data_IF_952121376386
#
_entry.id   IF_952121376386
#
_cell.length_a   1.000
_cell.length_b   1.000
_cell.length_c   1.000
_cell.angle_alpha   90.00
_cell.angle_beta   90.00
_cell.angle_gamma   90.00
#
_symmetry.space_group_name_H-M   'P 1'
#
loop_
_entity.id
_entity.type
_entity.pdbx_description
1 polymer ?
#
# COMPACT_ATOMS: atom_id res chain seq x y z
N UNK A 1 16.41 -22.10 -11.84
CA UNK A 1 14.70 -21.78 -11.46
C UNK A 1 14.61 -20.68 -11.80
N UNK A 2 13.41 -20.52 -12.10
CA UNK A 2 12.49 -18.83 -12.49
C UNK A 2 11.85 -19.33 -11.16
N UNK A 3 12.07 -18.32 -10.11
CA UNK A 3 11.27 -17.95 -8.75
C UNK A 3 9.87 -16.78 -9.39
N UNK A 4 8.73 -17.46 -9.34
CA UNK A 4 7.69 -16.62 -9.35
C UNK A 4 7.16 -16.04 -8.57
N UNK A 5 7.64 -14.43 -7.87
CA UNK A 5 6.26 -13.96 -6.44
C UNK A 5 5.14 -14.32 -6.77
N UNK A 6 3.92 -14.54 -6.37
CA UNK A 6 2.36 -14.24 -6.25
C UNK A 6 2.37 -12.82 -4.83
N UNK A 7 1.82 -11.93 -5.31
CA UNK A 7 0.97 -11.17 -4.50
C UNK A 7 -0.42 -11.15 -4.53
N UNK A 8 -1.13 -10.74 -3.72
CA UNK A 8 -2.54 -10.61 -3.79
C UNK A 8 -2.89 -9.48 -5.13
N UNK A 9 -3.81 -9.84 -6.07
CA UNK A 9 -4.66 -9.73 -6.75
C UNK A 9 -4.39 -7.91 -7.15
N UNK A 10 -3.90 -7.53 -8.54
CA UNK A 10 -3.66 -6.23 -8.97
C UNK A 10 -5.42 -5.79 -9.87
N UNK A 11 -5.41 -4.68 -9.91
CA UNK A 11 -6.37 -4.03 -10.78
C UNK A 11 -6.74 -4.31 -11.76
N UNK A 12 -5.74 -4.48 -12.30
CA UNK A 12 -5.97 -5.67 -13.97
C UNK A 12 -6.38 -6.97 -13.77
N UNK A 13 -6.14 -7.56 -12.78
CA UNK A 13 -6.47 -9.13 -11.93
C UNK A 13 -8.21 -8.86 -11.83
N UNK A 14 -8.55 -8.43 -11.23
CA UNK A 14 -9.46 -7.85 -10.83
C UNK A 14 -10.09 -6.73 -10.94
N UNK A 15 -11.06 -6.75 -11.57
CA UNK A 15 -11.61 -5.25 -12.83
C UNK A 15 -12.42 -4.43 -11.38
N UNK A 16 -12.69 -2.90 -11.41
CA UNK A 16 -13.63 -2.02 -10.87
C UNK A 16 -15.34 -2.32 -10.99
N UNK A 17 -15.70 -3.01 -10.04
CA UNK A 17 -17.59 -2.06 -10.57
C UNK A 17 -17.73 -1.56 -11.29
N UNK A 18 -18.80 -1.51 -12.09
CA UNK A 18 -19.58 -0.37 -12.89
C UNK A 18 -18.49 0.07 -13.53
N UNK A 19 -17.32 0.31 -13.78
CA UNK A 19 -16.40 1.25 -14.39
C UNK A 19 -16.10 1.02 -15.76
N UNK A 20 -16.49 2.09 -16.89
CA UNK A 20 -16.12 1.75 -18.48
C UNK A 20 -14.71 2.24 -18.59
N UNK A 21 -13.92 1.33 -19.45
CA UNK A 21 -12.53 1.94 -19.44
C UNK A 21 -12.73 3.38 -19.89
N UNK A 22 -11.96 4.32 -18.82
CA UNK A 22 -11.65 5.46 -19.45
C UNK A 22 -10.07 5.16 -20.38
N UNK A 23 -9.80 5.76 -21.54
CA UNK A 23 -8.91 5.95 -22.16
C UNK A 23 -7.27 6.83 -21.45
N UNK A 24 -6.93 6.72 -20.29
CA UNK A 24 -5.98 7.18 -19.82
C UNK A 24 -4.97 6.10 -19.40
N UNK A 25 -3.93 6.43 -19.50
CA UNK A 25 -2.43 5.11 -19.74
C UNK A 25 -2.57 5.49 -18.45
N UNK A 26 -2.33 3.95 -17.97
CA UNK A 26 -2.30 3.93 -16.13
C UNK A 26 -0.74 4.37 -15.82
N UNK A 27 -0.90 4.83 -14.69
CA UNK A 27 0.41 5.46 -13.89
C UNK A 27 1.74 4.37 -14.11
N UNK A 28 1.43 2.78 -14.32
CA UNK A 28 2.15 2.19 -14.21
C UNK A 28 1.35 0.85 -14.77
N UNK A 29 2.05 0.66 -16.19
CA UNK A 29 1.29 0.15 -16.91
C UNK A 29 2.16 -1.77 -16.53
N UNK A 30 0.91 -2.49 -16.49
CA UNK A 30 1.70 -3.62 -16.54
C UNK A 30 1.11 -4.44 -18.30
N UNK A 31 2.64 -5.32 -18.53
CA UNK A 31 2.66 -5.56 -19.84
C UNK A 31 1.57 -6.97 -20.40
N UNK A 32 0.83 -6.83 -21.20
CA UNK A 32 0.00 -7.64 -21.48
C UNK A 32 -1.51 -8.07 -20.75
N UNK A 33 -1.71 -7.41 -20.24
CA UNK A 33 -3.04 -6.88 -19.11
C UNK A 33 -4.28 -7.05 -20.42
N UNK A 34 -3.88 -6.16 -21.73
CA UNK A 34 -4.95 -6.16 -22.39
C UNK A 34 -5.52 -7.42 -23.07
N UNK A 35 -5.07 -8.43 -22.62
CA UNK A 35 -5.92 -10.04 -22.99
C UNK A 35 -6.13 -10.65 -22.33
N UNK A 36 -5.99 -10.49 -20.57
CA UNK A 36 -6.48 -10.88 -19.42
C UNK A 36 -8.31 -10.87 -19.11
N UNK A 37 -8.59 -12.05 -19.90
CA UNK A 37 -9.83 -12.27 -18.71
C UNK A 37 -10.07 -12.38 -17.62
N UNK A 38 -10.38 -11.34 -16.86
CA UNK A 38 -10.79 -11.36 -15.55
C UNK A 38 -11.32 -13.17 -15.24
N UNK A 39 -10.73 -13.52 -14.36
CA UNK A 39 -11.63 -14.63 -13.65
C UNK A 39 -12.26 -14.48 -12.15
N UNK A 40 -12.17 -13.10 -11.45
CA UNK A 40 -12.43 -12.60 -10.34
C UNK A 40 -13.73 -11.52 -10.40
N UNK A 41 -14.31 -11.93 -9.49
CA UNK A 41 -15.57 -10.81 -9.87
C UNK A 41 -15.55 -9.37 -9.78
N UNK A 42 -15.52 -8.64 -10.22
CA UNK A 42 -15.56 -7.56 -10.07
C UNK A 42 -16.10 -6.75 -8.79
N UNK A 43 -14.95 -5.68 -8.53
CA UNK A 43 -15.51 -5.07 -7.06
C UNK A 43 -15.45 -3.75 -6.79
N UNK A 44 -15.99 -2.71 -5.73
CA UNK A 44 -16.25 -1.78 -5.40
C UNK A 44 -15.00 -1.65 -4.61
N UNK A 45 -14.79 -0.02 -4.60
CA UNK A 45 -13.13 0.25 -3.30
C UNK A 45 -13.81 0.18 -1.84
N UNK A 46 -15.13 -0.10 -1.42
CA UNK A 46 -15.20 -0.50 -0.13
C UNK A 46 -15.05 -1.98 -0.15
N UNK A 47 -15.46 -2.68 -0.72
CA UNK A 47 -15.29 -4.42 -0.82
C UNK A 47 -13.65 -4.21 -0.74
N UNK A 48 -12.88 -3.80 -1.71
CA UNK A 48 -11.12 -3.69 -1.75
C UNK A 48 -10.70 -3.53 -0.38
N UNK A 49 -11.24 -2.39 -0.16
CA UNK A 49 -10.64 -1.95 1.59
C UNK A 49 -11.08 -2.65 2.72
N UNK A 50 -12.07 -3.19 2.48
CA UNK A 50 -12.69 -4.40 3.51
C UNK A 50 -12.37 -5.64 3.79
N UNK A 51 -11.73 -6.37 2.67
CA UNK A 51 -11.50 -7.51 2.37
C UNK A 51 -10.11 -8.13 1.73
N UNK A 52 -9.39 -6.72 1.32
CA UNK A 52 -8.24 -6.82 0.01
C UNK A 52 -8.38 -7.25 -1.12
N UNK A 53 -7.57 -8.64 -1.57
CA UNK A 53 -7.44 -8.87 -3.06
C UNK A 53 -6.44 -10.50 -3.28
N UNK A 54 -6.84 -10.96 -2.17
CA UNK A 54 -6.37 -12.34 -1.81
C UNK A 54 -7.16 -13.30 -2.83
N UNK A 55 -6.76 -13.89 -3.86
CA UNK A 55 -7.72 -14.73 -5.19
C UNK A 55 -8.53 -15.54 -3.77
N UNK A 56 -8.20 -16.63 -2.87
CA UNK A 56 -9.22 -17.50 -1.98
C UNK A 56 -9.93 -16.72 -1.36
N UNK A 57 -9.66 -15.45 -1.11
CA UNK A 57 -11.08 -14.59 0.06
C UNK A 57 -12.31 -13.96 -1.07
N UNK A 58 -11.28 -13.51 -2.29
CA UNK A 58 -12.28 -12.87 -3.18
C UNK A 58 -13.42 -13.66 -3.74
N UNK A 59 -12.97 -15.21 -3.83
CA UNK A 59 -14.22 -16.10 -4.57
C UNK A 59 -15.07 -16.23 -3.21
N UNK A 60 -15.06 -15.87 -1.95
CA UNK A 60 -15.68 -16.18 -0.81
C UNK A 60 -17.30 -15.65 -0.98
N UNK A 61 -17.99 -15.70 -0.27
CA UNK A 61 -19.81 -14.92 0.02
C UNK A 61 -18.85 -14.03 1.18
N UNK A 62 -19.32 -12.57 1.02
CA UNK A 62 -18.68 -11.51 1.60
C UNK A 62 -19.10 -11.75 3.14
N UNK A 63 -20.33 -12.73 3.77
CA UNK A 63 -20.39 -12.95 4.99
C UNK A 63 -19.08 -13.51 5.59
N UNK A 64 -18.39 -14.76 5.02
CA UNK A 64 -17.34 -15.54 5.71
C UNK A 64 -16.00 -14.95 5.32
N UNK A 65 -15.49 -13.83 4.32
CA UNK A 65 -14.46 -13.27 4.14
C UNK A 65 -13.88 -12.44 5.49
N UNK A 66 -14.82 -11.91 6.75
CA UNK A 66 -13.74 -11.54 7.53
C UNK A 66 -13.31 -12.04 8.39
N UNK A 67 -14.10 -13.45 8.47
CA UNK A 67 -13.57 -14.36 9.42
C UNK A 67 -12.27 -15.21 9.16
N UNK A 68 -12.68 -15.69 8.04
CA UNK A 68 -11.63 -16.74 6.96
C UNK A 68 -10.10 -16.16 7.07
N UNK A 69 -10.55 -14.54 6.85
CA UNK A 69 -9.18 -13.59 6.69
C UNK A 69 -8.59 -13.93 7.95
N UNK A 70 -9.16 -13.66 9.12
CA UNK A 70 -8.92 -13.36 10.50
C UNK A 70 -8.33 -14.50 10.59
N UNK A 71 -8.89 -15.85 10.48
CA UNK A 71 -8.30 -17.33 11.10
C UNK A 71 -7.10 -17.80 9.91
N UNK A 72 -7.36 -17.16 8.82
CA UNK A 72 -6.41 -17.33 7.83
C UNK A 72 -5.13 -17.11 8.34
N UNK A 73 -4.87 -15.42 8.74
CA UNK A 73 -3.82 -14.68 8.86
C UNK A 73 -3.14 -15.37 10.16
N UNK A 74 -4.39 -15.48 11.24
CA UNK A 74 -3.56 -16.15 12.32
C UNK A 74 -2.56 -17.67 12.41
N UNK A 75 -2.98 -18.52 11.53
CA UNK A 75 -3.35 -20.04 11.38
C UNK A 75 -1.71 -19.90 10.56
N UNK A 76 -1.78 -18.88 9.56
CA UNK A 76 -0.44 -19.45 8.41
C UNK A 76 0.86 -18.37 8.96
N UNK A 77 0.36 -17.58 10.28
CA UNK A 77 1.64 -16.86 10.90
C UNK A 77 1.85 -17.71 11.53
N UNK A 78 1.39 -18.49 12.44
CA UNK A 78 1.63 -19.41 13.32
C UNK A 78 2.47 -20.79 12.51
N UNK A 79 1.54 -21.04 12.04
CA UNK A 79 2.28 -22.24 11.24
C UNK A 79 3.78 -22.18 10.95
N UNK A 80 3.67 -20.96 9.82
CA UNK A 80 5.00 -20.34 9.10
C UNK A 80 6.08 -20.19 10.02
N UNK A 81 5.84 -19.17 10.87
CA UNK A 81 7.00 -18.73 12.12
C UNK A 81 7.43 -19.83 13.23
N UNK A 82 6.13 -20.46 13.56
CA UNK A 82 6.73 -21.89 14.27
C UNK A 82 7.41 -23.32 13.42
N UNK A 83 7.56 -23.23 12.32
CA UNK A 83 8.12 -24.40 11.67
C UNK A 83 9.59 -24.33 11.89
N UNK A 84 10.41 -22.81 10.71
CA UNK A 84 11.15 -21.98 10.69
C UNK A 84 11.94 -21.81 11.97
N UNK A 85 11.42 -21.82 13.77
CA UNK A 85 11.91 -21.59 14.28
C UNK A 85 12.19 -19.58 14.31
N UNK A 86 11.60 -19.21 14.09
CA UNK A 86 12.48 -17.61 13.64
C UNK A 86 12.14 -17.06 14.61
N UNK A 87 11.17 -16.96 15.60
CA UNK A 87 10.71 -16.16 16.75
C UNK A 87 10.35 -17.52 17.94
N UNK A 88 11.35 -17.14 19.34
CA UNK A 88 11.44 -17.04 20.05
C UNK A 88 10.18 -17.37 21.31
N UNK A 89 9.84 -16.05 21.27
CA UNK A 89 8.43 -15.47 21.73
C UNK A 89 7.40 -14.92 21.20
N UNK A 90 6.52 -16.25 20.85
CA UNK A 90 5.09 -16.44 20.33
C UNK A 90 4.24 -15.29 20.47
N UNK A 91 4.33 -14.92 21.91
CA UNK A 91 3.43 -14.04 22.72
C UNK A 91 4.15 -12.59 22.03
N UNK A 92 5.27 -12.29 22.14
CA UNK A 92 5.40 -11.07 22.07
C UNK A 92 5.62 -10.57 20.77
N UNK A 93 5.30 -11.51 19.49
CA UNK A 93 5.39 -11.72 18.35
C UNK A 93 4.06 -11.64 18.17
N UNK A 94 2.71 -11.89 18.51
CA UNK A 94 1.35 -11.62 17.99
C UNK A 94 0.94 -9.98 18.66
N UNK A 95 2.08 -9.62 19.74
CA UNK A 95 1.77 -8.08 20.34
C UNK A 95 2.53 -7.17 19.22
N UNK A 96 3.87 -7.73 19.08
CA UNK A 96 4.78 -7.02 17.47
C UNK A 96 3.55 -6.70 16.68
N UNK A 97 3.11 -8.01 16.08
CA UNK A 97 2.56 -7.76 14.67
C UNK A 97 1.27 -7.07 14.75
N UNK A 98 0.14 -6.81 15.68
CA UNK A 98 -0.60 -6.16 16.06
C UNK A 98 -0.24 -4.52 16.05
N UNK A 99 0.62 -4.22 16.65
CA UNK A 99 0.88 -2.86 16.71
C UNK A 99 1.63 -2.66 15.02
N UNK A 100 2.40 -3.36 14.80
CA UNK A 100 2.79 -3.20 12.80
C UNK A 100 2.03 -2.92 12.48
N UNK A 101 0.43 -3.77 12.47
CA UNK A 101 -0.41 -3.46 11.69
C UNK A 101 -1.45 -2.20 11.98
N UNK A 102 -1.65 -2.11 13.21
CA UNK A 102 -2.12 -0.73 13.69
C UNK A 102 -1.22 0.73 13.12
N UNK A 103 -0.01 0.42 12.62
CA UNK A 103 0.96 1.58 12.59
C UNK A 103 1.02 1.28 11.30
N UNK A 104 0.36 0.82 10.30
CA UNK A 104 0.96 0.42 8.81
C UNK A 104 0.68 1.71 8.18
N UNK A 105 1.45 1.75 7.33
CA UNK A 105 1.57 3.29 6.35
C UNK A 105 2.38 4.77 7.60
N UNK A 106 2.63 4.11 8.17
CA UNK A 106 3.39 4.99 9.31
C UNK A 106 4.91 4.99 9.47
N UNK A 107 5.60 5.92 9.36
CA UNK A 107 7.26 5.80 9.60
C UNK A 107 7.45 5.18 10.97
N UNK A 108 8.20 3.61 10.97
CA UNK A 108 8.46 3.25 11.35
C UNK A 108 9.67 3.55 12.76
N UNK A 109 8.56 3.18 14.04
CA UNK A 109 9.33 3.74 15.27
C UNK A 109 9.97 2.72 16.26
N UNK A 110 11.14 1.87 15.72
CA UNK A 110 11.48 0.65 16.63
C UNK A 110 11.84 1.12 17.78
N UNK A 111 11.91 2.11 18.56
CA UNK A 111 12.34 2.18 19.70
C UNK A 111 10.82 2.10 20.65
N UNK A 112 9.61 2.62 19.98
CA UNK A 112 8.77 2.90 20.38
C UNK A 112 7.70 1.61 20.57
N UNK A 113 7.86 0.96 19.55
CA UNK A 113 7.41 -0.29 18.94
C UNK A 113 8.19 -1.41 19.97
N UNK A 114 9.62 -1.03 20.47
CA UNK A 114 10.45 -2.40 21.06
C UNK A 114 10.55 -1.73 22.92
N UNK A 115 9.63 -1.18 22.96
CA UNK A 115 9.42 -0.23 24.82
C UNK A 115 7.78 -0.93 25.15
N UNK A 116 7.23 -1.34 23.71
CA UNK A 116 6.05 -1.62 24.30
C UNK A 116 5.80 -3.03 24.13
N UNK A 117 6.06 -4.10 23.54
CA UNK A 117 6.59 -4.97 23.32
C UNK A 117 7.11 -5.57 24.09
N UNK A 118 8.04 -5.23 24.42
CA UNK A 118 9.10 -5.63 25.72
C UNK A 118 10.40 -6.11 25.12
N UNK A 119 10.97 -5.80 23.97
CA UNK A 119 11.77 -6.51 22.88
C UNK A 119 13.09 -5.36 22.50
N UNK A 120 13.97 -6.22 21.99
CA UNK A 120 15.21 -5.41 21.79
C UNK A 120 14.96 -4.51 20.47
N UNK A 121 15.41 -3.66 20.35
CA UNK A 121 15.02 -2.72 18.92
C UNK A 121 15.81 -3.80 17.77
N UNK A 122 16.57 -4.32 17.66
CA UNK A 122 17.31 -5.19 16.43
C UNK A 122 16.42 -6.34 16.50
N UNK A 123 15.52 -7.23 17.53
CA UNK A 123 14.91 -8.23 17.35
C UNK A 123 13.56 -7.54 16.68
N UNK A 124 12.89 -6.60 16.78
CA UNK A 124 12.22 -5.86 16.16
C UNK A 124 12.44 -5.55 15.00
N UNK A 125 13.41 -5.04 14.58
CA UNK A 125 13.95 -4.97 12.91
C UNK A 125 13.92 -6.25 12.56
N UNK A 126 14.39 -7.17 13.24
CA UNK A 126 14.08 -8.83 12.66
C UNK A 126 12.78 -9.13 12.37
N UNK A 127 11.87 -8.91 13.09
CA UNK A 127 10.71 -9.14 13.10
C UNK A 127 10.11 -8.45 11.87
N UNK A 128 10.13 -6.87 11.76
CA UNK A 128 9.88 -6.49 10.38
C UNK A 128 10.56 -7.19 8.95
N UNK A 129 11.51 -7.76 9.20
CA UNK A 129 12.33 -7.98 8.17
C UNK A 129 11.68 -9.68 7.75
N UNK A 130 11.15 -10.29 8.84
CA UNK A 130 10.33 -11.31 8.76
C UNK A 130 9.09 -11.01 8.31
N UNK A 131 8.27 -10.12 8.03
CA UNK A 131 7.04 -9.98 7.72
C UNK A 131 7.51 -9.94 5.96
N UNK A 132 8.48 -9.15 6.01
CA UNK A 132 8.79 -8.77 4.49
C UNK A 132 8.99 -10.04 3.82
N UNK A 133 9.90 -11.44 4.37
CA UNK A 133 10.59 -12.21 3.98
C UNK A 133 9.24 -13.63 3.88
N UNK A 134 7.73 -13.37 4.42
CA UNK A 134 6.73 -13.81 4.31
C UNK A 134 5.61 -13.03 3.03
N UNK A 135 5.75 -12.44 2.71
CA UNK A 135 5.40 -11.50 1.86
C UNK A 135 4.25 -10.74 2.21
N UNK A 136 3.95 -11.06 3.56
CA UNK A 136 3.11 -10.08 4.13
C UNK A 136 2.95 -8.40 4.30
N UNK A 137 4.23 -8.08 3.80
CA UNK A 137 4.32 -6.82 3.82
C UNK A 137 5.76 -5.46 3.37
N UNK A 138 5.95 -4.47 3.35
CA UNK A 138 6.46 -4.44 2.80
C UNK A 138 7.27 -2.87 2.90
N UNK A 139 8.72 -2.43 3.31
CA UNK A 139 9.12 -1.32 3.86
C UNK A 139 9.34 -0.11 2.60
N UNK A 140 9.04 1.07 2.63
CA UNK A 140 8.63 1.96 1.54
C UNK A 140 9.41 2.78 2.28
N UNK A 141 10.78 2.74 1.75
CA UNK A 141 12.09 4.10 1.99
C UNK A 141 11.54 5.57 1.45
N UNK A 142 12.22 6.36 2.41
CA UNK A 142 11.88 7.93 2.10
C UNK A 142 12.48 8.51 0.52
N UNK A 143 12.03 9.34 -0.73
CA UNK A 143 12.66 9.83 -1.65
C UNK A 143 13.65 10.60 -0.97
N UNK A 144 15.09 10.49 -1.75
CA UNK A 144 16.08 11.48 -1.54
C UNK A 144 16.81 11.96 -2.89
N UNK A 145 16.30 13.63 -2.09
CA UNK A 145 16.43 14.33 -3.15
C UNK A 145 18.27 14.61 -3.82
N UNK A 146 18.89 14.37 -2.68
CA UNK A 146 20.66 14.09 -2.90
C UNK A 146 21.19 12.94 -1.85
N UNK A 147 21.72 12.40 -2.31
CA UNK A 147 22.62 10.94 -0.74
C UNK A 147 23.03 11.75 0.32
N UNK A 148 23.80 13.48 0.24
CA UNK A 148 24.29 13.80 1.21
C UNK A 148 23.46 14.27 2.23
N UNK A 149 22.07 14.83 1.69
CA UNK A 149 20.88 15.33 2.69
C UNK A 149 20.35 14.27 3.46
N UNK A 150 20.96 14.32 4.94
CA UNK A 150 19.88 13.68 6.10
C UNK A 150 19.03 13.95 6.39
N UNK A 151 18.19 13.70 5.04
CA UNK A 151 16.44 13.52 5.21
C UNK A 151 15.75 12.66 6.12
N UNK A 152 14.73 12.12 6.59
CA UNK A 152 13.99 11.44 7.59
C UNK A 152 14.59 10.01 6.68
N UNK A 153 15.17 9.36 7.14
CA UNK A 153 15.57 7.59 5.89
C UNK A 153 14.99 6.97 7.01
N UNK A 154 13.90 7.13 7.98
CA UNK A 154 13.10 5.92 8.51
C UNK A 154 11.93 5.33 7.47
N UNK A 155 12.07 4.32 7.43
CA UNK A 155 10.93 4.04 6.13
C UNK A 155 9.48 3.74 7.13
N UNK A 156 8.31 3.73 5.88
CA UNK A 156 6.93 3.54 6.26
C UNK A 156 7.00 1.36 6.43
N UNK A 157 6.22 1.28 6.98
CA UNK A 157 5.71 -0.36 6.82
C UNK A 157 4.30 -0.09 6.37
N UNK A 158 4.00 -0.67 4.84
CA UNK A 158 2.82 -1.47 4.57
C UNK A 158 2.76 -2.70 4.76
N UNK A 159 1.56 -3.22 5.04
CA UNK A 159 1.35 -4.79 5.02
C UNK A 159 0.70 -4.81 3.43
N UNK A 160 0.92 -6.29 2.33
CA UNK A 160 0.68 -6.03 1.13
C UNK A 160 -0.60 -6.17 0.40
N UNK A 161 -1.39 -6.54 1.76
CA UNK A 161 -2.78 -6.27 1.37
C UNK A 161 -3.87 -5.83 2.64
N UNK A 162 -4.99 -5.25 2.17
CA UNK A 162 -5.33 -4.37 3.71
C UNK A 162 -6.45 -5.20 4.49
N UNK A 163 -6.98 -6.81 3.67
CA UNK A 163 -7.75 -7.37 4.50
C UNK A 163 -6.63 -7.93 5.71
N UNK A 164 -5.54 -8.86 5.34
CA UNK A 164 -4.67 -8.70 5.98
C UNK A 164 -4.04 -8.32 6.86
N UNK A 165 -4.52 -6.78 6.83
CA UNK A 165 -3.65 -5.84 7.83
C UNK A 165 -4.35 -5.40 8.92
N UNK A 166 -5.94 -5.52 8.27
CA UNK A 166 -7.05 -5.50 9.73
C UNK A 166 -6.87 -6.78 10.37
N UNK A 167 -6.90 -8.18 9.72
CA UNK A 167 -6.81 -9.01 10.41
C UNK A 167 -5.52 -9.75 11.65
N UNK A 168 -4.53 -8.75 10.74
CA UNK A 168 -3.40 -7.98 11.65
C UNK A 168 -3.36 -7.59 13.17
N UNK A 169 -4.15 -7.03 12.60
CA UNK A 169 -4.89 -6.15 14.24
C UNK A 169 -5.72 -6.80 15.04
N UNK A 170 -6.03 -8.19 15.11
CA UNK A 170 -6.95 -8.84 15.66
C UNK A 170 -8.43 -8.40 15.34
N UNK A 171 -9.17 -7.73 14.39
CA UNK A 171 -9.57 -7.28 13.93
C UNK A 171 -10.61 -8.20 12.88
N UNK A 172 -11.68 -8.42 13.02
CA UNK A 172 -12.53 -9.03 11.87
C UNK A 172 -12.57 -8.23 10.98
N UNK A 173 -11.92 -8.12 9.63
CA UNK A 173 -11.98 -7.42 8.35
C UNK A 173 -13.85 -7.58 7.95
N UNK A 174 -14.26 -5.98 7.77
CA UNK A 174 -15.50 -5.82 7.19
C UNK A 174 -15.34 -4.29 6.78
N UNK A 175 -16.63 -4.02 5.90
CA UNK A 175 -16.96 -2.75 5.87
C UNK A 175 -17.23 -1.59 6.87
N UNK A 176 -17.74 -1.57 7.55
CA UNK A 176 -17.45 -1.06 9.05
C UNK A 176 -16.33 -0.70 9.75
N UNK A 177 -15.07 -1.93 9.60
CA UNK A 177 -13.87 -1.28 10.26
C UNK A 177 -12.89 -0.34 8.90
N UNK A 178 -14.06 -0.14 7.52
CA UNK A 178 -13.11 1.23 6.55
C UNK A 178 -14.08 2.13 7.09
N UNK A 179 -15.43 2.20 7.45
CA UNK A 179 -15.91 3.61 7.56
C UNK A 179 -15.18 4.31 8.79
N UNK A 180 -14.74 3.89 9.90
CA UNK A 180 -14.16 4.45 11.12
C UNK A 180 -12.74 5.25 10.27
N UNK A 181 -12.07 4.78 9.67
CA UNK A 181 -11.12 5.62 9.05
C UNK A 181 -10.88 4.81 7.51
N UNK A 182 -11.34 5.63 6.36
CA UNK A 182 -11.38 5.19 4.74
C UNK A 182 -10.30 5.62 4.39
N UNK A 183 -9.75 6.82 4.82
CA UNK A 183 -8.69 7.59 3.97
C UNK A 183 -7.30 6.69 4.10
N UNK A 184 -6.52 6.18 5.51
CA UNK A 184 -6.19 5.19 5.92
C UNK A 184 -5.69 4.23 5.14
N UNK A 185 -6.77 3.20 4.81
CA UNK A 185 -7.42 2.21 4.13
C UNK A 185 -7.09 2.21 2.35
N UNK A 186 -7.84 3.41 2.11
CA UNK A 186 -7.23 3.71 0.98
C UNK A 186 -5.80 4.33 0.39
N UNK A 187 -5.29 4.98 1.41
CA UNK A 187 -3.83 5.01 0.73
C UNK A 187 -3.35 3.45 1.41
N UNK A 188 -3.03 2.83 1.70
CA UNK A 188 -2.60 1.83 2.28
C UNK A 188 -2.55 0.57 0.41
N UNK A 189 -4.17 0.98 0.30
CA UNK A 189 -5.02 -0.01 -0.83
C UNK A 189 -3.95 0.70 -2.20
N UNK A 190 -3.83 2.08 -2.22
CA UNK A 190 -3.24 2.37 -3.23
C UNK A 190 -1.50 2.22 -3.75
N UNK A 191 -0.69 2.26 -2.40
CA UNK A 191 0.16 2.23 -2.46
C UNK A 191 0.67 0.95 -2.39
N UNK A 192 -0.12 -0.28 -2.22
CA UNK A 192 0.12 -1.65 -2.15
C UNK A 192 -0.25 -1.94 -3.36
N UNK A 193 -1.08 -1.63 -4.24
CA UNK A 193 -1.50 -1.64 -5.74
C UNK A 193 -0.22 -1.41 -6.96
N UNK A 194 0.47 0.23 -6.63
CA UNK A 194 1.63 0.65 -7.01
C UNK A 194 2.49 -0.47 -6.80
N UNK A 195 2.84 -0.67 -5.27
CA UNK A 195 4.15 -1.26 -5.16
C UNK A 195 4.11 -2.61 -6.12
N UNK A 196 3.10 -3.10 -5.83
CA UNK A 196 2.45 -5.10 -6.85
C UNK A 196 2.77 -4.53 -7.98
N UNK A 197 2.18 -3.93 -8.67
CA UNK A 197 2.71 -3.47 -10.38
C UNK A 197 4.36 -3.31 -10.84
N UNK A 198 4.92 -2.47 -9.50
CA UNK A 198 6.32 -2.01 -9.75
C UNK A 198 7.12 -3.60 -9.72
N UNK A 199 6.83 -4.64 -8.44
CA UNK A 199 7.51 -5.73 -8.71
C UNK A 199 7.10 -6.50 -9.61
N UNK A 200 5.87 -6.71 -10.95
CA UNK A 200 5.47 -7.32 -11.44
C UNK A 200 6.48 -6.69 -12.75
N UNK A 201 6.70 -5.97 -13.13
CA UNK A 201 7.56 -5.39 -14.26
C UNK A 201 8.72 -5.30 -13.92
N UNK A 202 9.25 -4.81 -12.78
CA UNK A 202 10.97 -5.28 -12.24
C UNK A 202 11.52 -4.24 -12.60
N UNK A 203 10.42 -3.29 -12.73
CA UNK A 203 11.48 -1.81 -13.16
C UNK A 203 10.84 -0.32 -12.21
N UNK A 204 11.33 0.69 -12.32
CA UNK A 204 10.96 1.75 -11.45
C UNK A 204 11.39 1.26 -9.54
N UNK A 205 11.19 2.47 -9.12
CA UNK A 205 11.26 2.21 -7.43
C UNK A 205 10.02 3.29 -7.16
N UNK A 206 9.05 2.84 -5.84
CA UNK A 206 8.83 3.69 -4.78
C UNK A 206 8.82 3.91 -3.80
N UNK A 207 8.67 5.55 -3.28
CA UNK A 207 9.22 5.97 -2.23
C UNK A 207 8.13 7.07 -1.45
N UNK A 208 8.30 6.97 -0.45
CA UNK A 208 7.18 7.82 0.01
C UNK A 208 8.31 9.67 0.41
N UNK A 209 7.62 10.94 0.50
CA UNK A 209 8.27 12.02 0.81
C UNK A 209 8.04 12.30 1.90
N UNK A 210 8.94 13.45 2.75
CA UNK A 210 8.43 13.91 3.97
C UNK A 210 9.60 14.68 4.04
N UNK A 211 9.27 16.13 4.51
CA UNK A 211 10.35 16.70 5.06
C UNK A 211 10.14 17.52 6.81
N UNK A 212 11.25 17.84 6.93
CA UNK A 212 11.24 18.05 8.82
C UNK A 212 10.37 19.47 8.94
N UNK A 213 9.82 20.30 8.11
CA UNK A 213 9.10 21.33 8.40
C UNK A 213 7.64 20.75 8.15
N UNK A 214 7.13 19.41 7.79
CA UNK A 214 5.85 18.45 7.99
C UNK A 214 5.11 18.56 6.27
N UNK A 215 6.10 19.06 5.44
CA UNK A 215 5.08 18.38 3.71
C UNK A 215 5.79 17.15 3.69
N UNK A 216 4.35 16.38 3.19
CA UNK A 216 4.63 14.90 3.18
C UNK A 216 3.99 14.61 1.65
N UNK A 217 4.33 13.83 0.53
CA UNK A 217 3.31 13.20 -0.26
C UNK A 217 3.59 11.64 -0.13
N UNK A 218 2.47 11.32 -0.13
CA UNK A 218 2.19 9.62 0.08
C UNK A 218 2.76 8.90 -0.41
N UNK A 219 3.32 8.96 -2.26
CA UNK A 219 4.33 8.09 -2.86
C UNK A 219 4.79 9.30 -3.44
N UNK A 220 5.57 8.81 -3.95
CA UNK A 220 6.69 9.04 -5.36
C UNK A 220 7.44 7.85 -6.02
N UNK A 221 7.05 7.21 -7.62
CA UNK A 221 7.12 7.14 -8.50
C UNK A 221 8.62 7.31 -8.90
N UNK A 222 9.69 6.24 -8.72
CA UNK A 222 10.97 7.00 -9.46
C UNK A 222 11.43 5.74 -10.65
N UNK A 223 11.08 6.02 -11.94
CA UNK A 223 11.39 6.23 -13.44
C UNK A 223 12.90 5.98 -14.20
N UNK A 224 13.09 5.77 -14.61
CA UNK A 224 14.10 5.97 -15.62
C UNK A 224 14.40 7.16 -16.06
N UNK A 225 13.58 7.92 -16.67
CA UNK A 225 13.00 8.83 -16.93
C UNK A 225 12.57 9.73 -16.02
N UNK A 226 11.32 9.75 -15.37
CA UNK A 226 10.70 10.97 -14.45
C UNK A 226 10.15 10.39 -13.08
N UNK A 227 10.27 11.16 -12.51
CA UNK A 227 9.98 11.26 -11.12
C UNK A 227 8.41 11.72 -10.68
N UNK A 228 7.40 11.22 -10.60
CA UNK A 228 6.27 11.31 -10.41
C UNK A 228 5.32 11.45 -9.05
N UNK A 229 4.93 12.77 -8.21
CA UNK A 229 4.97 12.25 -7.11
C UNK A 229 3.22 12.36 -7.55
N UNK A 230 2.47 11.32 -5.87
CA UNK A 230 1.42 10.79 -6.08
C UNK A 230 0.85 11.19 -4.50
N UNK A 231 -0.13 12.22 -4.64
CA UNK A 231 -1.13 12.24 -3.45
C UNK A 231 -2.42 10.99 -3.72
N UNK A 232 -2.73 11.05 -2.07
CA UNK A 232 -3.85 9.46 -1.99
C UNK A 232 -5.15 10.42 -1.21
N UNK A 233 -5.93 10.80 -1.66
CA UNK A 233 -7.47 11.12 -0.94
C UNK A 233 -8.14 10.69 -1.19
N UNK A 234 -9.27 10.57 -0.02
CA UNK A 234 -10.43 9.34 -0.08
C UNK A 234 -11.50 10.77 0.00
N UNK A 235 -11.59 11.08 -1.54
CA UNK A 235 -13.08 12.31 -2.47
C UNK A 235 -12.80 12.42 -2.96
N UNK A 236 -14.04 12.61 -3.61
CA UNK A 236 -15.06 12.84 -4.74
C UNK A 236 -14.27 14.01 -5.55
N UNK A 237 -14.24 15.22 -4.50
CA UNK A 237 -13.97 16.57 -5.06
C UNK A 237 -12.50 17.04 -4.72
N UNK A 238 -11.44 16.30 -5.31
CA UNK A 238 -9.81 16.93 -4.90
C UNK A 238 -10.20 18.10 -5.68
N UNK A 239 -8.85 19.22 -5.00
CA UNK A 239 -8.82 20.81 -4.40
C UNK A 239 -7.28 21.15 -4.77
N UNK A 240 -7.24 22.35 -5.17
CA UNK A 240 -5.87 23.09 -5.93
C UNK A 240 -5.07 22.61 -4.11
N UNK A 241 -5.83 22.58 -3.08
CA UNK A 241 -5.07 22.69 -1.83
C UNK A 241 -4.82 21.21 -1.70
N UNK A 242 -5.23 20.34 -2.03
CA UNK A 242 -4.54 18.60 -1.97
C UNK A 242 -3.45 18.67 -2.96
N UNK A 243 -3.43 19.70 -4.08
CA UNK A 243 -2.14 19.65 -4.70
C UNK A 243 -0.48 20.59 -4.02
N UNK A 244 -1.09 21.22 -3.37
CA UNK A 244 0.08 21.76 -2.42
C UNK A 244 1.44 21.49 -2.17
N UNK A 245 1.53 19.87 -1.78
CA UNK A 245 2.91 19.77 -1.44
C UNK A 245 3.31 18.81 -2.75
N UNK A 246 2.47 18.39 -3.80
CA UNK A 246 3.04 18.12 -5.39
C UNK A 246 3.27 19.04 -6.04
N UNK A 247 2.88 20.36 -5.81
CA UNK A 247 2.97 21.64 -6.90
C UNK A 247 4.43 21.52 -6.31
N UNK A 248 4.93 22.11 -4.97
CA UNK A 248 6.36 22.30 -4.27
C UNK A 248 7.44 21.43 -5.17
N UNK A 249 6.72 19.88 -4.83
CA UNK A 249 7.73 18.87 -4.63
C UNK A 249 7.91 18.77 -6.58
N UNK A 250 7.61 19.80 -7.45
CA UNK A 250 7.82 19.32 -8.88
C UNK A 250 8.80 20.63 -9.14
N UNK A 251 8.38 22.07 -8.22
CA UNK A 251 9.18 22.97 -8.48
C UNK A 251 10.90 22.94 -7.98
N UNK A 252 11.02 22.05 -6.75
CA UNK A 252 12.59 22.05 -6.58
C UNK A 252 13.08 20.25 -6.82
N UNK A 253 12.24 19.63 -7.56
CA UNK A 253 12.79 18.24 -7.64
C UNK A 253 12.75 18.22 -9.76
N UNK A 254 14.55 18.04 -10.04
CA UNK A 254 14.52 17.88 -11.46
C UNK A 254 14.22 16.69 -11.61
N UNK A 255 13.59 16.68 -12.98
CA UNK A 255 12.21 15.47 -13.81
C UNK A 255 11.04 15.13 -12.94
N UNK A 256 10.72 15.83 -11.80
CA UNK A 256 9.17 16.31 -11.70
C UNK A 256 9.17 16.90 -12.57
N UNK A 257 7.93 16.67 -13.37
CA UNK A 257 6.97 17.36 -14.38
C UNK A 257 5.78 17.31 -14.06
N UNK A 258 5.19 16.48 -13.72
CA UNK A 258 3.67 15.85 -13.47
C UNK A 258 3.67 15.33 -12.03
N UNK A 259 2.73 15.21 -11.54
CA UNK A 259 1.96 15.44 -10.33
C UNK A 259 0.42 14.35 -10.11
N UNK A 260 0.32 13.16 -9.78
CA UNK A 260 -1.01 12.72 -9.58
C UNK A 260 -1.81 13.11 -7.95
N UNK A 261 -3.29 13.22 -8.26
CA UNK A 261 -3.79 12.84 -7.20
C UNK A 261 -4.63 11.43 -7.07
N UNK A 262 -4.33 10.68 -6.55
CA UNK A 262 -5.52 9.61 -6.45
C UNK A 262 -6.50 9.54 -5.96
N UNK A 263 -8.04 9.40 -6.48
CA UNK A 263 -9.00 9.51 -5.52
C UNK A 263 -10.39 8.89 -6.13
N UNK A 264 -11.49 9.17 -5.19
CA UNK A 264 -12.68 8.65 -5.92
C UNK A 264 -13.54 9.64 -7.23
N UNK A 265 -12.96 10.58 -7.73
CA UNK A 265 -13.62 11.28 -8.97
C UNK A 265 -13.87 10.47 -9.95
N UNK A 266 -15.24 11.03 -10.17
CA UNK A 266 -16.24 9.71 -11.24
C UNK A 266 -15.17 9.80 -12.68
N UNK A 267 -13.92 11.10 -13.10
CA UNK A 267 -13.42 10.97 -13.85
C UNK A 267 -11.85 12.18 -13.84
N UNK A 268 -10.93 11.65 -14.91
CA UNK A 268 -10.05 12.26 -14.27
C UNK A 268 -9.92 14.21 -14.62
N UNK A 269 -9.62 14.85 -13.86
CA UNK A 269 -9.57 16.34 -14.04
C UNK A 269 -7.91 17.13 -13.92
N UNK A 270 -7.97 18.27 -14.53
CA UNK A 270 -6.80 18.88 -14.31
C UNK A 270 -7.22 20.43 -12.83
N UNK A 271 -6.14 19.78 -12.25
CA UNK A 271 -6.69 20.51 -10.31
C UNK A 271 -5.60 21.53 -10.74
N UNK A 272 -4.62 21.56 -11.47
CA UNK A 272 -3.29 22.60 -11.62
C UNK A 272 -2.56 22.61 -12.74
N UNK A 273 -1.77 23.47 -13.52
CA UNK A 273 -0.90 22.94 -14.69
C UNK A 273 -0.41 21.14 -14.77
N UNK A 274 0.24 21.02 -13.95
CA UNK A 274 1.43 20.09 -13.59
C UNK A 274 0.40 18.69 -12.78
N UNK A 275 -0.89 18.82 -12.68
CA UNK A 275 -1.40 18.39 -11.10
C UNK A 275 -2.36 17.80 -11.78
N UNK A 276 -2.71 16.32 -12.13
CA UNK A 276 -3.84 15.93 -12.61
C UNK A 276 -4.86 14.74 -11.44
N UNK A 277 -5.67 15.10 -10.89
CA UNK A 277 -6.76 14.30 -9.81
C UNK A 277 -7.11 13.14 -11.12
N UNK A 278 -7.18 11.97 -10.26
CA UNK A 278 -7.48 10.19 -11.08
C UNK A 278 -8.45 9.72 -10.37
N UNK A 279 -9.04 9.01 -11.31
CA UNK A 279 -10.11 7.87 -10.43
C UNK A 279 -9.17 6.47 -10.38
N UNK A 280 -9.42 6.20 -8.83
CA UNK A 280 -8.47 4.83 -8.58
C UNK A 280 -8.71 3.67 -9.69
N UNK A 281 -9.49 3.90 -9.81
CA UNK A 281 -9.75 2.78 -10.99
C UNK A 281 -8.82 3.24 -12.52
N UNK A 282 -8.19 4.28 -12.35
CA UNK A 282 -6.85 4.93 -13.49
C UNK A 282 -5.65 4.40 -13.21
N UNK A 283 -5.40 3.80 -11.89
CA UNK A 283 -4.25 3.42 -11.40
C UNK A 283 -3.38 2.70 -12.31
#
# INVERSE_FOLDING_TARGET
>A
CMLHRMFPLVLAERPAAGHSKTVIEPLVELPGTDRLTSQFPPADIEERLAYGELPGIVLLDEADRGIILRSFTTAHLEEEVRKEALVEDWGAFVVFLRLAAAESGSMINYAAISQQVGLSQPTVKSYYQLLEDMFMGFRLPAFKRSPRKNLLSTPRFFFSDVGICQAAQGITPGRDVVLSNPGKYFEQWVIAELWKRLQYIGKGKLHYFCTKDGAEIDAVLETTDRIIPIEVKWTERPSRKDARHLLRFIEETPNATDGYIVCRCPRPQKIADNITAIPWQNL
#
